data_IF_338314671350
#
_entry.id   IF_338314671350
#
_cell.length_a   1.000
_cell.length_b   1.000
_cell.length_c   1.000
_cell.angle_alpha   90.00
_cell.angle_beta   90.00
_cell.angle_gamma   90.00
#
_symmetry.space_group_name_H-M   'P 1'
#
loop_
_entity.id
_entity.type
_entity.pdbx_description
1 polymer ?
#
# COMPACT_ATOMS: atom_id res chain seq x y z
N UNK A 1 7.99 13.32 -15.31
CA UNK A 1 7.26 13.85 -16.55
C UNK A 1 7.92 13.80 -17.40
N UNK A 2 7.79 13.65 -18.44
CA UNK A 2 9.00 12.99 -19.87
C UNK A 2 9.74 11.81 -19.83
N UNK A 3 9.39 10.99 -18.71
CA UNK A 3 10.17 9.88 -19.03
C UNK A 3 8.69 8.71 -19.22
N UNK A 4 9.77 7.41 -19.66
CA UNK A 4 8.66 6.54 -19.37
C UNK A 4 8.59 5.64 -18.06
N UNK A 5 9.46 5.92 -17.41
CA UNK A 5 9.61 5.48 -15.91
C UNK A 5 8.72 5.36 -14.98
N UNK A 6 7.91 5.04 -14.17
CA UNK A 6 6.87 4.95 -12.88
C UNK A 6 7.95 5.38 -11.89
N UNK A 7 6.86 5.84 -10.94
CA UNK A 7 6.73 6.20 -9.36
C UNK A 7 6.82 4.68 -8.69
N UNK A 8 7.30 3.76 -7.38
CA UNK A 8 6.73 3.17 -6.73
C UNK A 8 5.20 3.49 -6.81
N UNK A 9 4.18 2.33 -6.88
CA UNK A 9 3.43 2.24 -6.70
C UNK A 9 2.78 2.60 -5.05
N UNK A 10 1.79 3.49 -4.92
CA UNK A 10 1.65 3.76 -3.31
C UNK A 10 -0.07 3.30 -3.44
N UNK A 11 -0.46 2.43 -3.06
CA UNK A 11 -2.35 2.48 -2.91
C UNK A 11 -2.63 3.06 -2.09
N UNK A 12 -4.03 3.32 -1.82
CA UNK A 12 -4.96 4.16 -1.58
C UNK A 12 -4.80 3.41 -0.42
N UNK A 13 -5.18 4.05 1.11
CA UNK A 13 -5.21 3.60 2.37
C UNK A 13 -6.68 3.61 2.42
N UNK A 14 -7.64 3.62 1.84
CA UNK A 14 -8.89 3.10 2.33
C UNK A 14 -9.16 2.18 1.52
N UNK A 15 -8.56 1.30 -0.05
CA UNK A 15 -8.71 0.40 -0.71
C UNK A 15 -8.00 -0.80 0.11
N UNK A 16 -6.94 -0.39 1.06
CA UNK A 16 -6.29 -1.45 1.84
C UNK A 16 -6.49 -2.05 2.68
N UNK A 17 -7.74 -1.04 3.67
CA UNK A 17 -8.46 -1.05 4.83
C UNK A 17 -9.25 -2.05 5.00
N UNK A 18 -9.46 -3.02 3.50
CA UNK A 18 -10.64 -4.01 3.11
C UNK A 18 -9.77 -4.73 2.89
N UNK A 19 -8.67 -4.97 2.13
CA UNK A 19 -7.79 -6.79 1.67
C UNK A 19 -6.22 -6.60 1.77
N UNK A 20 -5.45 -7.14 1.89
CA UNK A 20 -4.06 -7.39 1.59
C UNK A 20 -3.49 -7.30 0.53
N UNK A 21 -4.17 -6.28 -0.32
CA UNK A 21 -3.75 -5.98 -1.97
C UNK A 21 -3.15 -4.66 -1.83
N UNK A 22 -1.70 -4.79 -1.86
CA UNK A 22 -1.04 -3.33 -1.89
C UNK A 22 -0.20 -2.76 -2.98
N UNK A 23 -0.21 -4.25 -4.00
CA UNK A 23 1.00 -3.81 -5.02
C UNK A 23 0.32 -3.57 -6.19
N UNK A 24 -1.10 -4.02 -6.41
CA UNK A 24 -1.80 -4.09 -7.81
C UNK A 24 -2.51 -2.64 -7.75
N UNK A 25 -2.58 -1.60 -9.05
CA UNK A 25 -2.69 -0.71 -9.12
C UNK A 25 -4.28 -1.10 -10.46
N UNK A 26 -5.17 0.05 -10.46
CA UNK A 26 -6.23 -0.36 -11.10
C UNK A 26 -7.31 -0.94 -10.61
N UNK A 27 -7.38 -1.47 -9.06
CA UNK A 27 -8.10 -2.00 -8.85
C UNK A 27 -9.57 -1.57 -8.31
N UNK A 28 -10.76 -1.67 -7.87
CA UNK A 28 -11.67 -0.73 -7.11
C UNK A 28 -12.28 -2.11 -6.31
N UNK A 29 -13.33 -1.55 -5.34
CA UNK A 29 -13.97 -1.97 -4.28
C UNK A 29 -15.45 -1.32 -4.79
N UNK A 30 -16.27 -1.81 -4.68
CA UNK A 30 -17.92 -1.09 -4.69
C UNK A 30 -18.43 -2.18 -3.72
N UNK A 31 -19.19 -1.09 -2.51
CA UNK A 31 -19.42 -1.67 -1.32
C UNK A 31 -20.57 -0.93 -1.30
N UNK A 32 -21.74 -1.22 -0.57
CA UNK A 32 -22.96 -0.60 0.38
C UNK A 32 -22.84 -0.91 1.34
N UNK A 33 -22.77 -2.47 2.27
CA UNK A 33 -22.95 -2.82 3.57
C UNK A 33 -23.48 -3.76 3.39
N UNK A 34 -24.72 -4.14 2.73
CA UNK A 34 -25.35 -5.23 3.03
C UNK A 34 -25.07 -6.19 2.00
N UNK A 35 -25.34 -6.17 0.61
CA UNK A 35 -24.60 -6.80 -0.21
C UNK A 35 -22.69 -7.42 -0.53
N UNK A 36 -22.54 -8.61 -0.97
CA UNK A 36 -21.36 -9.47 -1.05
C UNK A 36 -20.17 -8.03 -1.38
N UNK A 37 -19.06 -7.66 -1.02
CA UNK A 37 -18.41 -6.68 -1.56
C UNK A 37 -18.11 -6.72 -2.81
N UNK A 38 -17.93 -6.20 -3.81
CA UNK A 38 -17.69 -6.45 -5.08
C UNK A 38 -15.93 -6.11 -5.65
N UNK A 39 -15.50 -6.90 -5.78
CA UNK A 39 -13.76 -6.56 -6.18
C UNK A 39 -13.61 -6.78 -7.48
N UNK A 40 -13.00 -5.47 -8.20
CA UNK A 40 -12.71 -5.81 -9.92
C UNK A 40 -11.14 -5.36 -9.43
N UNK A 41 -10.81 -6.76 -9.91
CA UNK A 41 -9.25 -7.02 -9.92
C UNK A 41 -8.42 -6.67 -11.15
N UNK A 42 -7.32 -6.28 -11.13
CA UNK A 42 -6.52 -5.83 -12.16
C UNK A 42 -5.46 -7.38 -12.52
N UNK A 43 -6.04 -7.42 -13.95
CA UNK A 43 -4.78 -8.65 -14.02
C UNK A 43 -4.56 -8.54 -15.47
N UNK A 44 -3.74 -8.00 -15.91
CA UNK A 44 -3.22 -7.81 -17.68
C UNK A 44 -2.91 -9.17 -18.34
N UNK A 45 -3.28 -9.21 -19.13
CA UNK A 45 -2.43 -10.10 -19.90
C UNK A 45 -1.64 -9.84 -20.94
N UNK A 46 -0.48 -10.07 -20.55
CA UNK A 46 0.93 -9.85 -21.66
C UNK A 46 1.97 -10.86 -21.54
N UNK A 47 2.94 -10.76 -21.78
CA UNK A 47 4.61 -11.34 -22.14
C UNK A 47 5.46 -10.31 -21.73
N UNK A 48 5.18 -9.21 -20.82
CA UNK A 48 5.83 -8.18 -20.78
C UNK A 48 6.04 -8.44 -18.85
N UNK A 49 5.19 -8.90 -18.28
CA UNK A 49 4.90 -8.65 -16.91
C UNK A 49 4.35 -10.10 -16.47
N UNK A 50 5.04 -10.51 -15.18
CA UNK A 50 5.03 -11.97 -14.43
C UNK A 50 3.22 -11.66 -13.67
N UNK A 51 2.30 -11.80 -14.89
CA UNK A 51 0.83 -11.81 -14.16
C UNK A 51 0.44 -12.65 -13.06
N UNK A 52 -0.01 -11.77 -11.73
CA UNK A 52 -0.38 -12.28 -10.57
C UNK A 52 -1.33 -13.78 -10.61
N UNK A 53 -1.49 -14.95 -10.14
CA UNK A 53 -2.23 -15.93 -9.92
C UNK A 53 -3.67 -15.11 -9.98
N UNK A 54 -5.00 -15.84 -10.17
CA UNK A 54 -6.23 -15.32 -9.79
C UNK A 54 -6.01 -15.42 -8.16
N UNK A 55 -7.15 -14.11 -7.52
CA UNK A 55 -7.40 -14.23 -6.18
C UNK A 55 -7.53 -15.80 -5.58
N UNK A 56 -6.80 -16.62 -4.74
CA UNK A 56 -6.83 -17.69 -4.20
C UNK A 56 -7.06 -17.54 -2.66
N UNK A 57 -6.19 -16.80 -1.84
CA UNK A 57 -6.36 -16.56 -0.92
C UNK A 57 -7.14 -16.59 0.14
N UNK A 58 -7.06 -16.53 1.42
CA UNK A 58 -7.95 -16.40 2.38
C UNK A 58 -9.67 -15.31 2.07
N UNK A 59 -9.02 -14.21 1.40
CA UNK A 59 -9.53 -13.05 1.70
C UNK A 59 -10.00 -13.18 0.25
N UNK A 60 -10.03 -13.77 -0.71
CA UNK A 60 -10.46 -13.87 -2.04
C UNK A 60 -12.44 -14.93 -1.86
N UNK A 61 -12.53 -15.08 -1.27
CA UNK A 61 -13.90 -15.43 -1.03
C UNK A 61 -15.35 -14.56 -0.43
N UNK A 62 -14.57 -13.45 -0.24
CA UNK A 62 -15.35 -12.59 1.24
C UNK A 62 -15.62 -11.16 -0.36
N UNK A 63 -15.24 -11.42 -1.37
CA UNK A 63 -15.90 -10.64 -2.43
C UNK A 63 -16.13 -11.22 -3.85
N UNK A 64 -16.73 -10.39 -4.23
CA UNK A 64 -17.36 -10.76 -5.87
C UNK A 64 -16.39 -9.99 -6.75
N UNK A 65 -15.20 -11.39 -6.94
CA UNK A 65 -14.37 -10.82 -7.45
C UNK A 65 -14.96 -10.91 -9.57
N UNK A 66 -14.18 -9.68 -9.77
CA UNK A 66 -14.16 -9.40 -11.86
C UNK A 66 -13.13 -9.25 -12.32
N UNK A 67 -12.49 -9.98 -12.70
CA UNK A 67 -11.04 -9.62 -13.69
C UNK A 67 -11.33 -8.70 -14.50
N UNK A 68 -9.84 -7.60 -14.43
CA UNK A 68 -10.19 -6.37 -15.22
C UNK A 68 -8.76 -6.86 -15.85
N UNK A 69 -8.72 -6.78 -17.62
CA UNK A 69 -7.58 -6.98 -18.12
C UNK A 69 -6.81 -6.04 -18.80
N UNK A 70 -7.38 -4.83 -18.88
CA UNK A 70 -7.17 -3.21 -19.43
C UNK A 70 -7.96 -2.34 -18.64
N UNK A 71 -7.19 -1.50 -18.51
CA UNK A 71 -8.04 -0.09 -16.81
C UNK A 71 -9.14 0.66 -17.83
N UNK A 72 -9.11 0.86 -19.26
CA UNK A 72 -10.30 1.47 -19.72
C UNK A 72 -11.35 1.16 -19.66
N UNK A 73 -11.35 -0.54 -19.71
CA UNK A 73 -12.42 -1.35 -19.51
C UNK A 73 -13.35 -1.25 -17.89
N UNK A 74 -12.91 -0.59 -17.05
CA UNK A 74 -13.51 -0.92 -16.05
C UNK A 74 -14.78 -0.14 -15.86
N UNK A 75 -15.50 0.79 -16.70
CA UNK A 75 -16.75 1.34 -16.59
C UNK A 75 -17.92 0.08 -16.84
N UNK A 76 -17.31 -0.65 -18.04
CA UNK A 76 -18.93 -1.88 -17.58
C UNK A 76 -18.72 -2.39 -16.28
N UNK A 77 -17.40 -2.66 -15.80
CA UNK A 77 -17.67 -3.28 -14.20
C UNK A 77 -18.60 -2.86 -13.33
N UNK A 78 -18.55 -1.14 -13.55
CA UNK A 78 -18.88 -0.41 -12.77
C UNK A 78 -20.62 -0.37 -11.85
N UNK A 79 -20.98 -0.04 -11.16
CA UNK A 79 -22.22 0.79 -11.43
C UNK A 79 -23.07 1.20 -12.66
N UNK A 80 -24.16 1.29 -12.97
CA UNK A 80 -24.49 2.16 -14.14
C UNK A 80 -24.70 3.29 -14.03
N UNK A 81 -25.61 3.93 -12.65
CA UNK A 81 -26.00 4.62 -12.21
C UNK A 81 -25.28 4.87 -10.78
N UNK A 82 -24.28 6.11 -11.26
CA UNK A 82 -23.55 6.43 -9.92
C UNK A 82 -23.82 7.31 -9.36
N UNK A 83 -24.55 7.99 -9.41
CA UNK A 83 -24.80 9.83 -8.69
C UNK A 83 -25.07 9.66 -7.64
N UNK A 84 -25.52 8.41 -6.62
CA UNK A 84 -25.48 7.97 -5.69
C UNK A 84 -24.45 7.19 -4.76
N UNK A 85 -23.14 6.94 -5.64
CA UNK A 85 -22.06 6.43 -5.21
C UNK A 85 -20.70 7.12 -5.04
N UNK A 86 -20.34 6.97 -3.71
CA UNK A 86 -19.50 8.63 -3.54
C UNK A 86 -18.10 7.32 -4.06
N UNK A 87 -17.08 7.68 -4.66
CA UNK A 87 -15.66 7.42 -5.05
C UNK A 87 -15.08 8.49 -4.11
N UNK A 88 -13.92 7.63 -3.84
CA UNK A 88 -13.18 7.51 -2.26
C UNK A 88 -11.82 6.83 -3.47
N UNK A 89 -10.60 7.96 -3.82
CA UNK A 89 -9.48 7.57 -4.39
C UNK A 89 -9.29 8.94 -5.12
N UNK A 90 -7.51 9.21 -5.39
CA UNK A 90 -6.34 10.30 -5.85
C UNK A 90 -7.36 10.33 -7.09
N UNK A 91 -7.65 9.60 -7.83
CA UNK A 91 -7.53 10.40 -9.50
C UNK A 91 -9.55 10.76 -9.95
N UNK A 92 -9.39 11.88 -9.22
CA UNK A 92 -10.78 12.76 -9.72
C UNK A 92 -10.79 12.54 -11.09
N UNK A 93 -10.67 13.35 -12.08
CA UNK A 93 -10.92 13.33 -13.54
C UNK A 93 -10.90 11.91 -14.19
N UNK A 94 -10.73 10.70 -13.54
CA UNK A 94 -10.75 9.66 -14.06
C UNK A 94 -12.69 9.55 -13.45
N UNK A 95 -12.47 9.31 -11.94
CA UNK A 95 -13.99 9.59 -11.35
C UNK A 95 -14.80 9.67 -12.51
N UNK A 96 -14.42 11.50 -12.57
CA UNK A 96 -15.23 12.25 -13.20
C UNK A 96 -15.81 11.87 -14.55
N UNK A 97 -14.65 11.20 -15.64
CA UNK A 97 -15.24 10.73 -16.69
C UNK A 97 -15.78 9.50 -16.82
N UNK A 98 -15.92 9.13 -15.57
CA UNK A 98 -16.30 7.58 -15.37
C UNK A 98 -17.99 7.54 -14.98
N UNK A 99 -18.44 9.10 -14.90
CA UNK A 99 -19.25 9.60 -14.22
C UNK A 99 -20.17 9.77 -13.00
N UNK A 100 -18.96 9.69 -12.20
CA UNK A 100 -18.88 9.93 -10.46
C UNK A 100 -18.81 11.61 -10.19
N UNK A 101 -19.88 11.83 -9.57
CA UNK A 101 -20.21 13.40 -9.50
C UNK A 101 -19.79 13.47 -7.80
N UNK A 102 -19.64 12.45 -6.64
CA UNK A 102 -19.90 12.66 -5.34
C UNK A 102 -18.27 12.12 -5.09
N UNK A 103 -17.46 13.02 -4.94
CA UNK A 103 -15.65 12.67 -4.59
C UNK A 103 -15.11 12.94 -3.65
N UNK A 104 -14.87 11.92 -3.06
CA UNK A 104 -14.46 12.17 -1.94
C UNK A 104 -14.89 12.80 -0.28
N UNK A 105 -16.34 12.46 -0.48
CA UNK A 105 -16.95 13.25 0.47
C UNK A 105 -16.48 13.61 1.97
N UNK A 106 -16.13 14.14 2.95
CA UNK A 106 -16.01 14.74 3.68
C UNK A 106 -16.41 13.96 5.15
N UNK A 107 -18.01 13.88 4.79
CA UNK A 107 -18.61 13.00 5.87
C UNK A 107 -18.60 11.56 5.91
N UNK A 108 -18.57 10.83 4.45
CA UNK A 108 -17.76 9.89 4.56
C UNK A 108 -16.03 8.76 5.27
N UNK A 109 -15.64 10.37 4.63
CA UNK A 109 -14.23 9.92 4.88
C UNK A 109 -13.79 10.06 6.43
N UNK A 110 -14.73 11.26 7.14
CA UNK A 110 -14.64 11.35 8.80
C UNK A 110 -15.24 10.60 9.70
N UNK A 111 -15.74 9.68 9.16
CA UNK A 111 -16.69 8.44 9.46
C UNK A 111 -15.85 7.17 9.26
N UNK A 112 -15.28 7.23 7.96
CA UNK A 112 -14.25 6.01 7.92
C UNK A 112 -13.06 6.44 8.90
N UNK A 113 -12.48 7.72 8.85
CA UNK A 113 -11.22 7.97 9.60
C UNK A 113 -11.22 7.63 11.12
N UNK A 114 -12.41 8.04 11.61
CA UNK A 114 -12.94 8.12 12.68
C UNK A 114 -12.70 6.32 13.22
N UNK A 115 -13.19 5.77 12.58
CA UNK A 115 -13.32 4.23 12.89
C UNK A 115 -12.23 3.36 12.98
N UNK A 116 -11.40 3.97 11.84
CA UNK A 116 -9.75 3.52 12.04
C UNK A 116 -9.09 3.60 12.73
N UNK A 117 -9.75 4.51 13.85
CA UNK A 117 -8.86 4.49 15.32
C UNK A 117 -8.78 2.84 15.89
N UNK A 118 -9.82 2.36 15.65
CA UNK A 118 -10.32 1.04 16.73
C UNK A 118 -9.81 -0.10 15.75
N UNK A 119 -9.19 -0.71 16.17
CA UNK A 119 -8.49 -1.80 14.93
C UNK A 119 -9.58 -3.05 15.27
N UNK A 120 -9.79 -3.91 14.34
CA UNK A 120 -10.42 -5.22 14.24
C UNK A 120 -9.23 -6.24 14.91
N UNK A 121 -9.61 -7.27 15.18
CA UNK A 121 -8.66 -8.29 15.40
C UNK A 121 -7.67 -8.88 14.37
N UNK A 122 -8.10 -8.61 12.97
CA UNK A 122 -7.29 -8.99 12.14
C UNK A 122 -6.09 -7.82 12.09
N UNK A 123 -6.64 -6.64 12.29
CA UNK A 123 -5.49 -5.54 12.06
C UNK A 123 -4.39 -5.66 12.98
N UNK A 124 -5.24 -6.04 14.23
CA UNK A 124 -4.15 -5.83 15.54
C UNK A 124 -3.35 -7.57 15.29
N UNK A 125 -3.62 -8.40 14.56
CA UNK A 125 -2.62 -9.69 13.91
C UNK A 125 -1.36 -9.01 13.34
N UNK A 126 -2.28 -8.11 11.79
CA UNK A 126 -1.28 -7.91 11.00
C UNK A 126 -0.25 -7.25 11.38
N UNK A 127 -0.08 -6.08 12.87
CA UNK A 127 0.40 -5.15 13.02
C UNK A 127 1.69 -5.84 14.30
N UNK A 128 1.23 -7.28 15.01
CA UNK A 128 1.93 -7.78 15.25
C UNK A 128 2.88 -8.69 14.70
N UNK A 129 2.50 -8.66 13.33
CA UNK A 129 3.34 -9.44 12.29
C UNK A 129 4.18 -8.33 11.99
N UNK A 130 3.55 -7.54 11.60
CA UNK A 130 4.59 -6.18 11.29
C UNK A 130 6.15 -5.80 12.09
N UNK A 131 5.44 -5.94 13.65
CA UNK A 131 6.46 -5.36 14.68
C UNK A 131 7.57 -6.66 14.74
N UNK A 132 7.06 -8.04 14.53
CA UNK A 132 7.94 -9.01 14.69
C UNK A 132 9.06 -8.94 13.50
N UNK A 133 8.64 -8.37 12.53
CA UNK A 133 9.70 -8.46 11.35
C UNK A 133 10.01 -7.11 11.95
N UNK A 134 10.15 -6.07 12.12
CA UNK A 134 10.91 -4.84 12.63
C UNK A 134 11.53 -4.99 13.41
N UNK A 135 11.06 -6.09 14.36
CA UNK A 135 12.04 -6.45 15.47
C UNK A 135 13.35 -7.40 15.25
N UNK A 136 13.25 -8.08 14.08
CA UNK A 136 14.29 -8.87 13.53
C UNK A 136 15.53 -7.82 12.42
N UNK A 137 14.53 -7.20 11.97
CA UNK A 137 15.74 -5.90 10.99
C UNK A 137 16.31 -5.40 12.56
N UNK A 138 15.82 -4.45 13.32
CA UNK A 138 16.55 -4.05 14.68
C UNK A 138 17.51 -4.33 15.38
N UNK A 139 17.37 -5.47 15.30
CA UNK A 139 18.06 -6.41 15.98
C UNK A 139 19.70 -6.98 14.89
N UNK A 140 19.46 -7.09 13.95
CA UNK A 140 20.67 -7.10 12.39
C UNK A 140 21.38 -5.80 12.65
N UNK A 141 20.41 -4.58 12.76
CA UNK A 141 20.58 -3.16 12.74
C UNK A 141 21.79 -2.90 13.99
N UNK A 142 21.48 -3.51 14.44
CA UNK A 142 22.31 -3.22 16.32
C UNK A 142 23.44 -3.76 16.09
N UNK A 143 23.38 -4.90 16.13
CA UNK A 143 24.64 -5.99 15.35
C UNK A 143 25.61 -5.25 14.08
N UNK A 144 25.07 -4.96 12.98
CA UNK A 144 26.23 -3.96 12.24
C UNK A 144 26.50 -2.64 12.86
N UNK A 145 25.77 -1.71 13.82
CA UNK A 145 26.37 -0.70 14.50
C UNK A 145 27.61 -1.15 15.42
N UNK A 146 27.19 -2.46 16.54
CA UNK A 146 28.37 -2.73 17.09
C UNK A 146 29.60 -3.17 16.44
N UNK A 147 29.59 -3.58 15.16
CA UNK A 147 30.61 -3.75 14.30
C UNK A 147 31.24 -2.72 13.99
N UNK A 148 30.77 -1.50 14.08
CA UNK A 148 31.55 -0.76 13.22
C UNK A 148 30.96 -0.44 11.51
N UNK A 149 30.30 -0.63 11.74
CA UNK A 149 29.43 -0.49 10.41
C UNK A 149 28.50 0.91 10.15
N UNK A 150 28.64 1.51 8.25
CA UNK A 150 28.58 3.12 8.40
C UNK A 150 27.04 2.97 8.58
N UNK A 151 26.42 4.05 7.99
CA UNK A 151 24.87 4.49 8.49
C UNK A 151 24.18 3.69 6.72
N UNK A 152 24.83 3.16 6.21
CA UNK A 152 24.40 2.23 4.78
C UNK A 152 24.50 0.77 5.16
N UNK A 153 25.38 0.90 5.67
CA UNK A 153 25.82 -0.76 6.09
C UNK A 153 24.81 -1.61 7.04
N UNK A 154 24.43 -0.52 8.09
CA UNK A 154 23.35 -0.67 9.13
C UNK A 154 22.01 -0.70 8.11
N UNK A 155 21.69 -0.17 7.61
CA UNK A 155 20.77 0.04 6.70
C UNK A 155 19.65 -0.93 5.93
N UNK A 156 21.51 -1.54 5.23
CA UNK A 156 21.31 -2.91 4.22
C UNK A 156 21.34 -3.95 5.30
N UNK A 157 21.57 -4.06 6.51
CA UNK A 157 21.55 -5.17 7.31
C UNK A 157 20.20 -5.34 8.07
N UNK A 158 19.64 -3.90 8.06
CA UNK A 158 18.14 -3.72 8.19
C UNK A 158 16.98 -4.95 7.31
N UNK A 159 17.14 -4.20 6.34
CA UNK A 159 16.53 -4.62 5.07
C UNK A 159 16.64 -6.21 4.83
N UNK A 160 17.77 -6.39 4.38
CA UNK A 160 18.21 -8.00 4.78
C UNK A 160 17.55 -9.03 5.68
N UNK A 161 17.22 -8.40 6.81
CA UNK A 161 17.01 -8.87 8.00
C UNK A 161 15.46 -9.08 7.52
N UNK A 162 14.78 -7.86 7.44
CA UNK A 162 12.81 -7.76 7.19
C UNK A 162 12.71 -8.43 5.85
N UNK A 163 13.27 -8.30 5.35
CA UNK A 163 13.36 -9.10 3.52
C UNK A 163 12.47 -8.03 2.92
N UNK A 164 12.92 -6.65 2.99
CA UNK A 164 12.59 -5.19 2.30
C UNK A 164 13.35 -5.04 1.53
N UNK A 165 12.99 -4.72 0.64
CA UNK A 165 13.45 -3.20 -0.60
C UNK A 165 12.75 -2.46 0.17
N UNK A 166 13.66 -1.07 -0.01
CA UNK A 166 13.17 0.03 0.37
C UNK A 166 11.81 0.49 0.41
N UNK A 167 11.33 0.07 -1.13
CA UNK A 167 9.88 1.00 -1.34
C UNK A 167 8.86 0.13 -0.20
N UNK A 168 9.19 -0.96 0.39
CA UNK A 168 7.95 -1.95 1.09
C UNK A 168 8.19 -1.14 2.37
N UNK A 169 9.25 -0.75 2.68
CA UNK A 169 9.41 -0.01 4.38
C UNK A 169 7.75 1.21 4.13
N UNK A 170 7.10 1.03 5.62
CA UNK A 170 6.50 1.50 5.49
C UNK A 170 6.55 3.42 5.86
N UNK A 171 7.79 3.57 6.05
CA UNK A 171 8.59 5.14 5.35
C UNK A 171 9.87 5.05 5.44
N UNK A 172 10.58 6.12 4.87
CA UNK A 172 11.87 6.38 4.81
C UNK A 172 12.76 5.86 5.85
N UNK A 173 13.55 4.56 6.26
CA UNK A 173 14.07 4.48 7.38
C UNK A 173 15.32 5.97 8.00
N UNK A 174 15.39 6.00 9.44
CA UNK A 174 16.23 7.10 9.87
C UNK A 174 17.48 6.08 10.09
N UNK A 175 18.89 5.93 10.16
CA UNK A 175 19.96 5.22 10.48
C UNK A 175 20.89 6.27 10.77
N UNK A 176 20.94 6.51 11.52
CA UNK A 176 22.27 7.51 12.34
C UNK A 176 23.12 7.60 12.80
N UNK A 177 24.12 8.17 12.71
CA UNK A 177 25.61 7.85 13.78
C UNK A 177 25.98 9.49 14.16
N UNK A 178 26.29 9.35 15.70
CA UNK A 178 26.66 10.08 16.34
C UNK A 178 25.75 11.57 16.26
N UNK A 179 26.32 12.40 16.00
CA UNK A 179 25.88 13.92 15.59
C UNK A 179 24.31 13.82 14.82
N UNK A 180 24.58 13.11 13.93
CA UNK A 180 22.92 12.69 13.04
C UNK A 180 22.41 12.47 13.62
N UNK A 181 22.32 11.89 14.75
CA UNK A 181 21.40 11.40 16.06
C UNK A 181 20.31 12.57 16.36
N UNK A 182 20.55 13.89 16.00
CA UNK A 182 20.27 14.90 16.16
C UNK A 182 19.18 15.43 15.54
N UNK A 183 18.97 14.66 14.39
CA UNK A 183 18.33 15.68 13.06
C UNK A 183 17.00 14.87 13.01
N UNK A 184 16.16 15.51 13.15
CA UNK A 184 14.98 14.62 13.33
C UNK A 184 14.35 13.68 12.15
N UNK A 185 14.99 14.51 11.16
CA UNK A 185 13.96 13.94 9.79
C UNK A 185 15.80 13.79 8.49
N UNK A 186 16.77 12.59 9.22
CA UNK A 186 17.62 12.55 8.74
C UNK A 186 17.45 11.23 7.38
N UNK A 187 17.91 11.83 6.50
CA UNK A 187 16.77 10.61 5.22
C UNK A 187 18.81 10.19 4.23
N UNK A 188 19.74 10.91 4.48
CA UNK A 188 20.86 10.12 4.26
C UNK A 188 21.57 8.80 4.93
N UNK A 189 22.16 8.25 3.71
CA UNK A 189 22.84 7.19 4.61
C UNK A 189 24.30 7.30 4.52
N UNK A 190 25.19 7.90 5.54
CA UNK A 190 26.94 7.75 5.11
C UNK A 190 27.64 6.58 4.75
N UNK A 191 28.10 6.35 3.57
CA UNK A 191 28.72 5.13 3.16
C UNK A 191 30.08 4.71 3.71
N UNK A 192 30.42 5.69 4.41
CA UNK A 192 31.95 5.66 5.49
C UNK A 192 31.31 5.12 7.11
N UNK A 193 31.89 4.46 7.84
CA UNK A 193 31.81 4.64 9.14
C UNK A 193 32.33 5.99 10.10
N UNK A 194 32.15 6.29 10.99
CA UNK A 194 32.79 7.35 11.64
C UNK A 194 34.22 6.88 12.43
#
# INVERSE_FOLDING_TARGET
FLDDMYYPFKVNPHFKAWLPVIDNPHCWIVVNGSDKPKLIFYRPIDFWHKVPDEPRDFWAEYFDIELLLQPDQVEKLLPYDKAKFAYIGEYLEVAQALGFSIMNPEPVLNYIHYHRAYKTQYELECLRNANRIAVDGHKAARDAFFNGGSEFDIQQAYLMATRQSENEMPYGNIVALNENCAILHYTHFEPKAP
#
